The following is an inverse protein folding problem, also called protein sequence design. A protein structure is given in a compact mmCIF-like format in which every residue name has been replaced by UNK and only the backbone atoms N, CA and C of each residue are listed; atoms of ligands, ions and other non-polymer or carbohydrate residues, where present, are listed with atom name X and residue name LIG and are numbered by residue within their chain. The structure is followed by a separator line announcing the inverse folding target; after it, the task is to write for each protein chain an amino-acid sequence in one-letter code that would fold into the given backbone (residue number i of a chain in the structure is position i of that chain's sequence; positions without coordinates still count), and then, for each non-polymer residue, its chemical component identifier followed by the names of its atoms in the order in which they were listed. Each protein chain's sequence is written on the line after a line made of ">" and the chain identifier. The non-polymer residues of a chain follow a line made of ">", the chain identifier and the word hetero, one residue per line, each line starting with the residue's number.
data_IF_985974007929
#
_entry.id   IF_985974007929
#
_cell.length_a   1.000
_cell.length_b   1.000
_cell.length_c   1.000
_cell.angle_alpha   90.00
_cell.angle_beta   90.00
_cell.angle_gamma   90.00
#
_symmetry.space_group_name_H-M   'P 1'
#
loop_
_entity.id
_entity.type
_entity.pdbx_description
1 polymer ?
#
# COMPACT_ATOMS: atom_id res chain seq x y z
N UNK A 1 20.71 54.74 27.00
CA UNK A 1 18.94 54.40 26.97
C UNK A 1 17.74 53.28 27.75
N UNK A 2 17.07 53.77 28.80
CA UNK A 2 16.24 53.61 29.79
C UNK A 2 15.61 51.81 29.08
N UNK A 3 15.79 51.28 30.12
CA UNK A 3 15.00 49.59 29.64
C UNK A 3 13.54 50.04 29.67
N UNK A 4 12.94 49.12 29.42
CA UNK A 4 11.72 49.10 29.92
C UNK A 4 11.25 47.81 29.46
N UNK A 5 10.44 46.49 29.85
CA UNK A 5 10.38 45.52 30.36
C UNK A 5 9.17 45.28 31.00
N UNK A 6 8.03 44.58 29.85
CA UNK A 6 6.64 44.41 29.83
C UNK A 6 6.28 42.97 30.13
N UNK A 7 6.67 41.50 30.55
CA UNK A 7 6.03 40.51 31.34
C UNK A 7 4.76 39.80 30.76
N UNK A 8 4.48 39.28 30.03
CA UNK A 8 3.62 37.97 30.05
C UNK A 8 3.35 37.54 32.06
N UNK A 9 2.05 36.98 31.50
CA UNK A 9 0.87 36.93 32.95
C UNK A 9 0.66 35.22 32.72
N UNK A 10 1.28 34.34 33.04
CA UNK A 10 0.62 33.00 33.76
C UNK A 10 -0.62 33.06 34.41
N UNK A 11 -1.50 31.90 34.09
CA UNK A 11 -2.62 31.81 34.88
C UNK A 11 -2.96 31.86 36.60
N UNK A 12 -3.72 31.96 37.65
CA UNK A 12 -3.90 31.69 39.04
C UNK A 12 -4.69 30.40 39.28
N UNK A 13 -4.13 29.98 40.10
CA UNK A 13 -4.86 28.68 40.50
C UNK A 13 -6.10 28.47 41.50
N UNK A 14 -6.98 28.08 41.40
CA UNK A 14 -7.78 27.35 42.51
C UNK A 14 -8.32 28.24 43.76
N UNK A 15 -9.40 28.45 43.94
CA UNK A 15 -10.21 27.85 45.46
C UNK A 15 -11.48 27.31 45.19
N UNK A 16 -12.21 26.15 46.15
CA UNK A 16 -13.29 25.52 46.03
C UNK A 16 -13.98 25.44 47.28
N UNK A 17 -15.29 26.27 47.34
CA UNK A 17 -16.05 26.02 48.62
C UNK A 17 -17.56 25.70 47.95
N UNK A 18 -18.40 24.45 49.45
CA UNK A 18 -18.99 24.19 48.92
C UNK A 18 -20.47 24.92 48.84
N UNK A 19 -21.30 24.55 47.85
CA UNK A 19 -22.82 24.92 48.30
C UNK A 19 -23.49 23.45 48.42
N UNK A 20 -24.03 23.36 49.63
CA UNK A 20 -24.99 21.94 50.21
C UNK A 20 -26.53 22.59 49.99
N UNK A 21 -27.41 22.08 49.37
CA UNK A 21 -28.97 21.54 49.87
C UNK A 21 -29.90 21.82 48.61
N UNK A 22 -31.00 21.09 48.58
CA UNK A 22 -31.37 19.44 49.22
C UNK A 22 -31.69 18.61 48.22
N UNK A 23 -32.11 17.44 48.48
CA UNK A 23 -32.82 16.46 48.19
C UNK A 23 -34.38 17.06 48.55
N UNK A 24 -35.13 16.70 47.04
CA UNK A 24 -36.32 16.79 47.19
C UNK A 24 -36.57 15.75 46.22
N UNK A 25 -37.03 14.50 46.42
CA UNK A 25 -38.22 13.43 45.72
C UNK A 25 -39.36 13.89 45.19
N UNK A 26 -39.44 13.61 43.89
CA UNK A 26 -40.43 13.69 42.88
C UNK A 26 -40.18 12.95 41.56
N UNK A 27 -40.73 11.49 42.19
CA UNK A 27 -40.87 10.31 41.01
C UNK A 27 -42.44 10.66 39.97
N UNK A 28 -41.87 10.84 38.85
CA UNK A 28 -42.85 11.01 37.70
C UNK A 28 -42.53 9.86 36.74
N UNK A 29 -42.72 8.96 36.53
CA UNK A 29 -42.85 7.90 35.53
C UNK A 29 -43.57 8.16 34.46
N UNK A 30 -42.90 9.13 33.62
CA UNK A 30 -43.88 9.19 31.88
C UNK A 30 -44.20 8.04 31.43
N UNK A 31 -45.10 7.29 31.89
CA UNK A 31 -45.95 6.51 30.74
C UNK A 31 -46.10 7.24 29.66
N UNK A 32 -45.50 6.95 28.39
CA UNK A 32 -45.92 6.89 27.21
C UNK A 32 -46.84 6.02 26.96
N UNK A 33 -48.20 6.34 26.54
CA UNK A 33 -49.18 5.57 26.37
C UNK A 33 -48.74 4.86 24.51
N UNK A 34 -48.60 3.78 24.76
CA UNK A 34 -48.40 2.71 22.66
C UNK A 34 -49.82 2.77 22.70
N UNK A 35 -50.43 3.86 22.13
CA UNK A 35 -51.24 3.54 21.24
C UNK A 35 -50.85 2.81 20.23
N UNK A 36 -52.19 1.91 20.25
CA UNK A 36 -51.62 0.55 18.97
C UNK A 36 -52.26 0.70 17.64
N UNK A 37 -51.23 2.20 16.98
CA UNK A 37 -51.50 2.27 15.67
C UNK A 37 -50.28 3.00 14.83
N UNK A 38 -49.51 2.01 15.81
CA UNK A 38 -48.04 2.64 14.75
C UNK A 38 -47.09 0.83 14.53
N UNK A 39 -47.77 -0.01 14.47
CA UNK A 39 -47.11 -1.49 14.28
C UNK A 39 -46.81 -1.54 13.05
N UNK A 40 -47.45 -1.01 11.81
CA UNK A 40 -46.57 -0.86 10.57
C UNK A 40 -45.78 -0.29 10.04
N UNK A 41 -44.73 0.02 10.69
CA UNK A 41 -43.29 0.90 10.72
C UNK A 41 -42.64 -0.06 10.97
N UNK A 42 -42.89 -0.75 11.91
CA UNK A 42 -41.84 -2.05 12.36
C UNK A 42 -42.09 -3.35 11.61
N UNK A 43 -42.45 -3.10 10.17
CA UNK A 43 -42.91 -4.40 9.21
C UNK A 43 -41.81 -4.31 8.62
N UNK A 44 -40.73 -3.77 8.13
CA UNK A 44 -39.49 -4.01 7.49
C UNK A 44 -38.65 -4.13 8.04
N UNK A 45 -38.53 -4.92 9.26
CA UNK A 45 -37.35 -5.58 9.92
C UNK A 45 -37.39 -6.85 9.70
N UNK A 46 -38.50 -7.55 9.10
CA UNK A 46 -38.58 -9.10 8.56
C UNK A 46 -38.58 -9.74 6.81
N UNK A 47 -38.47 -8.19 6.24
CA UNK A 47 -38.01 -8.95 5.06
C UNK A 47 -36.95 -7.91 4.25
N UNK A 48 -36.00 -7.81 4.31
CA UNK A 48 -34.78 -7.61 3.97
C UNK A 48 -33.16 -8.12 4.38
N UNK A 49 -33.27 -9.74 4.07
CA UNK A 49 -32.11 -10.49 4.14
C UNK A 49 -31.87 -10.84 2.79
N UNK A 50 -31.64 -9.89 1.74
CA UNK A 50 -30.79 -9.72 0.16
C UNK A 50 -29.49 -8.59 0.91
N UNK A 51 -29.27 -8.82 2.08
CA UNK A 51 -27.80 -7.76 2.10
C UNK A 51 -26.42 -8.69 1.21
N UNK A 52 -26.75 -8.01 -0.15
CA UNK A 52 -25.32 -8.03 -0.73
C UNK A 52 -24.54 -8.18 -0.02
N UNK A 53 -24.02 -9.12 0.83
CA UNK A 53 -22.32 -9.29 0.97
C UNK A 53 -21.41 -8.55 -0.01
N UNK A 54 -21.11 -7.50 0.33
CA UNK A 54 -20.04 -6.73 -0.83
C UNK A 54 -19.12 -7.85 -0.70
N UNK A 55 -18.41 -7.69 -2.15
CA UNK A 55 -17.06 -8.64 -2.50
C UNK A 55 -16.31 -9.01 -1.15
N UNK A 56 -15.79 -10.03 -0.95
CA UNK A 56 -14.41 -10.03 -0.37
C UNK A 56 -13.40 -9.18 -0.24
N UNK A 57 -12.52 -8.88 0.67
CA UNK A 57 -11.77 -7.81 0.19
C UNK A 57 -10.19 -9.02 -0.24
N UNK A 58 -10.22 -10.63 -0.25
CA UNK A 58 -10.02 -11.42 -1.55
C UNK A 58 -10.60 -11.32 -2.42
N UNK A 59 -11.81 -11.14 -3.05
CA UNK A 59 -12.46 -11.01 -4.21
C UNK A 59 -12.12 -9.35 -4.80
N UNK A 60 -12.18 -8.60 -4.04
CA UNK A 60 -11.59 -7.12 -4.50
C UNK A 60 -10.06 -7.44 -5.02
N UNK A 61 -9.12 -7.41 -4.48
CA UNK A 61 -8.06 -7.73 -5.04
C UNK A 61 -8.17 -8.70 -6.70
N UNK A 62 -8.89 -9.73 -6.50
CA UNK A 62 -8.44 -10.88 -7.43
C UNK A 62 -9.39 -9.85 -9.02
N UNK A 63 -10.37 -9.44 -8.13
CA UNK A 63 -10.78 -8.20 -9.41
C UNK A 63 -9.61 -7.12 -9.89
N UNK A 64 -9.05 -6.30 -9.01
CA UNK A 64 -8.41 -5.53 -9.21
C UNK A 64 -7.37 -5.98 -9.89
N UNK A 65 -6.56 -7.22 -9.85
CA UNK A 65 -5.56 -8.03 -10.24
C UNK A 65 -6.19 -8.32 -11.94
N UNK A 66 -7.31 -8.79 -12.38
CA UNK A 66 -7.88 -9.10 -13.86
C UNK A 66 -8.10 -8.18 -14.25
N UNK A 67 -8.45 -6.94 -13.57
CA UNK A 67 -8.78 -5.95 -15.03
C UNK A 67 -7.27 -5.13 -15.28
N UNK A 68 -6.37 -5.73 -14.11
CA UNK A 68 -4.70 -5.11 -14.39
C UNK A 68 -4.29 -5.38 -15.66
N UNK A 69 -4.42 -6.98 -15.49
CA UNK A 69 -3.95 -7.81 -17.12
C UNK A 69 -4.41 -7.44 -17.94
N UNK A 70 -6.53 -6.97 -18.38
CA UNK A 70 -7.12 -6.84 -19.28
C UNK A 70 -6.16 -5.48 -20.02
N UNK A 71 -5.88 -4.60 -18.91
CA UNK A 71 -5.33 -3.12 -18.94
C UNK A 71 -4.20 -2.41 -19.72
N UNK A 72 -3.49 -4.12 -19.54
CA UNK A 72 -2.12 -4.26 -19.96
C UNK A 72 -2.20 -3.97 -21.50
N UNK A 73 -3.18 -4.60 -22.39
CA UNK A 73 -2.92 -4.29 -23.58
C UNK A 73 -4.33 -3.58 -24.29
N UNK A 74 -4.96 -2.61 -23.48
CA UNK A 74 -6.32 -2.34 -23.52
C UNK A 74 -6.09 -0.33 -22.65
N UNK A 75 -5.32 0.30 -23.39
CA UNK A 75 -5.48 1.51 -22.77
C UNK A 75 -6.92 2.52 -22.45
N UNK A 76 -8.23 1.65 -22.88
CA UNK A 76 -9.24 2.26 -22.44
C UNK A 76 -9.07 1.75 -21.41
N UNK A 77 -8.92 0.59 -21.02
CA UNK A 77 -9.52 0.22 -19.27
C UNK A 77 -8.21 0.51 -18.33
N UNK A 78 -6.97 0.87 -19.09
CA UNK A 78 -6.12 1.49 -18.09
C UNK A 78 -6.61 2.58 -16.64
N UNK A 79 -7.19 3.40 -16.88
CA UNK A 79 -8.06 3.91 -15.85
C UNK A 79 -8.80 3.09 -14.79
N UNK A 80 -9.58 2.40 -15.25
CA UNK A 80 -10.16 1.63 -14.33
C UNK A 80 -9.61 0.63 -13.35
N UNK A 81 -8.44 -0.02 -13.93
CA UNK A 81 -7.62 -1.15 -13.40
C UNK A 81 -6.83 -0.08 -12.25
N UNK A 82 -6.12 1.20 -12.80
CA UNK A 82 -5.41 1.63 -11.51
C UNK A 82 -6.05 1.77 -10.03
N UNK A 83 -7.86 2.13 -11.16
CA UNK A 83 -8.65 2.68 -9.62
C UNK A 83 -9.02 1.61 -8.65
N UNK A 84 -9.21 0.28 -9.36
CA UNK A 84 -9.35 -0.67 -8.62
C UNK A 84 -8.03 -0.85 -7.72
N UNK A 85 -7.05 -1.04 -8.10
CA UNK A 85 -5.64 -1.42 -7.34
C UNK A 85 -5.65 0.01 -6.12
N UNK A 86 -5.75 1.16 -6.53
CA UNK A 86 -5.57 1.85 -5.56
C UNK A 86 -7.15 2.05 -4.44
N UNK A 87 -7.87 1.40 -4.87
CA UNK A 87 -9.14 1.07 -3.98
C UNK A 87 -9.02 0.15 -3.51
N UNK A 88 -7.85 -1.03 -3.57
CA UNK A 88 -7.56 -1.77 -2.23
C UNK A 88 -6.47 -1.57 -1.77
N UNK A 89 -5.67 -0.43 -2.16
CA UNK A 89 -4.33 0.06 -1.58
C UNK A 89 -4.91 0.99 -0.23
N UNK A 90 -6.05 1.93 -0.43
CA UNK A 90 -6.58 2.88 0.28
C UNK A 90 -7.55 1.83 1.50
N UNK A 91 -8.16 0.60 1.07
CA UNK A 91 -9.01 -0.12 1.77
C UNK A 91 -8.21 -1.22 2.86
N UNK A 92 -7.47 -1.56 2.72
CA UNK A 92 -6.50 -2.67 3.17
C UNK A 92 -5.21 -2.46 3.77
N UNK A 93 -5.18 -1.29 3.96
CA UNK A 93 -3.82 -1.04 3.97
C UNK A 93 -3.10 -2.15 5.23
N UNK A 94 -3.46 -2.15 6.24
CA UNK A 94 -2.73 -3.49 7.02
C UNK A 94 -2.87 -4.76 6.70
N UNK A 95 -3.16 -4.91 5.54
CA UNK A 95 -3.16 -6.32 5.26
C UNK A 95 -2.32 -6.61 3.76
N UNK A 96 -1.70 -7.77 3.45
CA UNK A 96 -0.99 -8.46 2.99
C UNK A 96 -1.20 -8.06 1.05
N UNK A 97 -2.79 -7.47 1.05
CA UNK A 97 -3.58 -7.34 -0.25
C UNK A 97 -2.67 -6.25 -0.33
N UNK A 98 -2.75 -4.97 -0.16
CA UNK A 98 -2.18 -3.62 -0.19
C UNK A 98 -0.76 -3.65 -1.36
N UNK A 99 0.10 -4.79 -0.43
CA UNK A 99 1.42 -4.89 -1.15
C UNK A 99 1.24 -5.47 -2.52
N UNK A 100 0.89 -6.52 -2.58
CA UNK A 100 0.14 -7.06 -3.79
C UNK A 100 -0.16 -6.15 -4.62
N UNK A 101 -1.43 -5.25 -4.39
CA UNK A 101 -1.96 -4.48 -5.39
C UNK A 101 -0.85 -3.28 -5.46
N UNK A 102 -0.18 -3.26 -5.22
CA UNK A 102 0.93 -2.22 -4.90
C UNK A 102 1.58 -2.65 -6.15
N UNK A 103 2.60 -3.73 -6.12
CA UNK A 103 3.43 -4.58 -7.23
C UNK A 103 2.38 -5.00 -8.62
N UNK A 104 1.18 -5.29 -8.60
CA UNK A 104 0.24 -5.10 -9.73
C UNK A 104 0.27 -3.91 -10.43
N UNK A 105 0.18 -2.97 -9.43
CA UNK A 105 -0.12 -1.50 -10.04
C UNK A 105 1.45 -1.27 -10.39
N UNK A 106 2.47 -1.28 -10.04
CA UNK A 106 4.08 -1.13 -10.45
C UNK A 106 4.11 -1.93 -11.70
N UNK A 107 3.71 -3.18 -11.97
CA UNK A 107 3.79 -4.01 -12.98
C UNK A 107 2.85 -3.75 -14.20
N UNK A 108 1.82 -3.39 -14.23
CA UNK A 108 1.17 -2.50 -15.19
C UNK A 108 1.41 -1.41 -15.37
N UNK A 109 2.06 -0.60 -14.86
CA UNK A 109 2.16 0.37 -15.22
C UNK A 109 4.29 0.35 -16.04
N UNK A 110 5.00 -0.84 -15.90
CA UNK A 110 6.19 -1.17 -16.32
C UNK A 110 5.50 -1.93 -17.63
N UNK A 111 4.38 -2.15 -17.86
CA UNK A 111 4.01 -2.95 -19.05
C UNK A 111 3.46 -2.05 -20.30
N UNK A 112 2.73 -0.50 -19.49
CA UNK A 112 2.43 0.62 -20.31
C UNK A 112 3.30 1.34 -20.57
N UNK A 113 4.78 0.93 -20.09
CA UNK A 113 6.01 2.23 -20.45
C UNK A 113 6.09 2.94 -19.50
N UNK A 114 5.38 3.09 -18.78
CA UNK A 114 5.47 4.24 -17.96
C UNK A 114 6.38 3.04 -16.88
N UNK A 115 7.87 3.48 -16.95
CA UNK A 115 8.87 2.86 -16.38
C UNK A 115 9.17 3.80 -14.90
N UNK A 116 9.21 5.23 -15.26
CA UNK A 116 8.87 6.17 -14.15
C UNK A 116 8.11 5.63 -12.69
N UNK A 117 7.11 5.27 -13.35
CA UNK A 117 5.97 5.22 -12.78
C UNK A 117 5.74 3.93 -12.31
N UNK A 118 6.59 2.89 -13.17
CA UNK A 118 6.58 2.03 -12.44
C UNK A 118 7.52 1.46 -10.91
N UNK A 119 8.59 2.21 -11.15
CA UNK A 119 9.73 2.28 -10.21
C UNK A 119 9.28 2.89 -8.93
N UNK A 120 8.49 4.25 -8.96
CA UNK A 120 7.51 4.57 -7.68
C UNK A 120 6.57 4.18 -7.26
N UNK A 121 6.12 3.12 -7.86
CA UNK A 121 5.53 2.21 -7.52
C UNK A 121 5.90 1.28 -6.61
N UNK A 122 7.00 0.54 -7.10
CA UNK A 122 7.86 -0.54 -6.14
C UNK A 122 8.52 0.00 -5.06
N UNK A 123 9.03 1.32 -5.27
CA UNK A 123 9.62 2.41 -4.16
C UNK A 123 8.45 2.17 -2.85
N UNK A 124 7.36 2.74 -3.60
CA UNK A 124 6.13 2.96 -2.08
C UNK A 124 5.57 1.77 -1.97
N UNK A 125 5.56 0.70 -2.63
CA UNK A 125 5.68 -0.43 -2.12
C UNK A 125 6.75 -0.99 -0.98
N UNK A 126 8.15 -0.55 -1.15
CA UNK A 126 9.55 -0.71 -0.15
C UNK A 126 9.03 0.10 1.18
N UNK A 127 8.38 1.30 0.52
CA UNK A 127 8.84 2.47 1.75
C UNK A 127 7.08 1.97 3.01
N UNK A 128 6.37 1.50 2.38
CA UNK A 128 5.25 1.25 3.22
C UNK A 128 4.79 -0.26 3.30
N UNK A 129 5.61 -1.12 3.12
CA UNK A 129 5.96 -2.41 3.39
C UNK A 129 7.16 -3.30 3.12
N UNK A 130 8.11 -2.75 3.86
CA UNK A 130 9.19 -3.50 3.66
C UNK A 130 10.04 -4.68 4.02
N UNK A 131 8.85 -5.55 4.57
CA UNK A 131 8.73 -6.79 5.22
C UNK A 131 7.55 -7.89 4.40
N UNK A 132 7.08 -7.60 3.60
CA UNK A 132 6.02 -8.12 2.11
C UNK A 132 6.48 -8.91 1.86
N UNK A 133 5.92 -10.32 1.38
CA UNK A 133 6.28 -11.08 0.52
C UNK A 133 6.56 -10.66 -1.21
N UNK A 134 6.63 -9.46 -1.42
CA UNK A 134 6.61 -8.80 -2.80
C UNK A 134 7.79 -7.54 -2.39
N UNK A 135 8.63 -7.45 -1.31
CA UNK A 135 9.76 -6.49 -1.26
C UNK A 135 10.70 -7.34 -1.83
N UNK A 136 11.56 -7.91 -1.49
CA UNK A 136 12.49 -8.52 -2.50
C UNK A 136 12.54 -8.21 -4.04
N UNK A 137 11.25 -8.77 -4.53
CA UNK A 137 11.16 -8.92 -6.03
C UNK A 137 10.98 -7.07 -6.52
N UNK A 138 10.18 -6.56 -5.84
CA UNK A 138 10.43 -4.84 -6.00
C UNK A 138 11.33 -4.04 -5.77
N UNK A 139 12.25 -4.51 -5.08
CA UNK A 139 13.49 -4.11 -5.10
C UNK A 139 14.56 -4.36 -6.56
N UNK A 140 14.19 -5.65 -6.66
CA UNK A 140 15.23 -6.24 -7.79
C UNK A 140 14.33 -5.79 -8.98
N UNK A 141 12.89 -5.29 -9.13
CA UNK A 141 12.62 -4.85 -10.43
C UNK A 141 12.80 -3.51 -10.69
N UNK A 142 13.03 -2.69 -9.36
CA UNK A 142 13.65 -1.77 -9.88
C UNK A 142 15.45 -1.48 -10.43
N UNK A 143 16.18 -2.53 -10.04
CA UNK A 143 17.01 -2.90 -10.82
C UNK A 143 17.61 -3.08 -12.35
N UNK A 144 15.94 -4.32 -12.29
CA UNK A 144 15.85 -4.85 -14.02
C UNK A 144 15.89 -3.53 -14.93
N UNK A 145 14.80 -2.84 -14.07
CA UNK A 145 14.17 -1.66 -15.02
C UNK A 145 15.29 -0.35 -15.65
N UNK A 146 15.65 0.30 -14.62
CA UNK A 146 17.12 1.06 -15.16
C UNK A 146 18.46 -0.17 -15.51
N UNK A 147 18.41 -1.22 -15.33
CA UNK A 147 19.43 -2.06 -16.53
C UNK A 147 18.75 -1.87 -17.87
N UNK A 148 17.48 -2.78 -17.62
CA UNK A 148 17.44 -3.57 -19.56
C UNK A 148 16.65 -2.26 -19.93
N UNK A 149 15.71 -1.60 -19.31
CA UNK A 149 14.88 -0.40 -19.93
C UNK A 149 15.18 1.23 -20.02
N UNK A 150 15.83 1.47 -19.35
CA UNK A 150 16.49 2.55 -19.03
C UNK A 150 17.80 3.32 -19.69
N UNK A 151 19.08 1.83 -19.62
CA UNK A 151 20.10 1.91 -19.49
C UNK A 151 21.02 2.42 -19.01
N UNK A 152 20.42 2.88 -17.49
CA UNK A 152 21.21 3.64 -16.59
C UNK A 152 22.09 2.24 -15.59
N UNK A 153 22.83 2.11 -16.00
CA UNK A 153 24.07 1.50 -15.31
C UNK A 153 24.65 1.54 -13.88
N UNK A 154 24.15 2.73 -13.59
CA UNK A 154 24.87 3.44 -12.11
C UNK A 154 23.55 2.92 -11.49
N UNK A 155 22.08 3.77 -11.95
CA UNK A 155 21.15 3.47 -10.68
C UNK A 155 20.98 1.91 -10.69
N UNK A 156 20.96 1.02 -11.79
CA UNK A 156 20.88 -0.78 -12.30
C UNK A 156 21.84 -1.17 -10.37
N UNK A 157 23.36 -0.51 -10.67
CA UNK A 157 24.44 -1.08 -10.04
C UNK A 157 23.81 -0.85 -8.33
N UNK A 158 23.49 0.56 -8.09
CA UNK A 158 22.36 0.98 -6.92
C UNK A 158 21.43 0.16 -6.46
N UNK A 159 21.07 -0.35 -7.23
CA UNK A 159 19.38 -0.87 -7.04
C UNK A 159 20.00 -2.25 -6.73
N UNK A 160 20.55 -3.29 -7.33
CA UNK A 160 20.96 -4.60 -7.08
C UNK A 160 21.56 -4.74 -6.10
N UNK A 161 22.35 -3.71 -5.73
CA UNK A 161 23.31 -3.77 -4.49
C UNK A 161 22.24 -3.46 -3.24
N UNK A 162 21.19 -2.34 -3.42
CA UNK A 162 19.91 -2.38 -2.25
C UNK A 162 19.38 -3.77 -2.36
N UNK A 163 19.38 -4.93 -3.24
CA UNK A 163 18.54 -6.13 -2.87
C UNK A 163 19.82 -7.07 -1.99
N UNK A 164 20.92 -7.05 -2.56
CA UNK A 164 22.01 -7.75 -1.62
C UNK A 164 21.60 -7.58 0.20
N UNK A 165 21.30 -6.17 0.53
CA UNK A 165 21.74 -5.26 1.40
C UNK A 165 20.59 -5.71 2.16
N UNK A 166 19.26 -5.40 1.49
CA UNK A 166 17.73 -5.34 2.46
C UNK A 166 17.24 -6.77 2.26
N UNK A 167 17.93 -7.13 1.40
CA UNK A 167 17.12 -9.08 1.37
C UNK A 167 17.94 -10.21 1.16
N UNK A 168 18.88 -9.96 2.45
CA UNK A 168 20.22 -11.13 2.30
C UNK A 168 19.51 -12.51 2.78
N UNK A 169 20.04 -13.70 1.65
CA UNK A 169 19.59 -14.71 1.99
C UNK A 169 18.55 -15.05 0.66
N UNK A 170 17.63 -14.14 0.09
CA UNK A 170 16.82 -14.69 -0.61
C UNK A 170 17.22 -15.33 -2.20
N UNK A 171 16.74 -15.88 -2.78
CA UNK A 171 17.03 -16.35 -4.29
C UNK A 171 17.40 -15.10 -5.05
N UNK A 172 16.55 -13.69 -5.18
CA UNK A 172 17.01 -12.73 -6.15
C UNK A 172 17.86 -12.18 -5.23
N UNK A 173 18.01 -12.00 -3.91
CA UNK A 173 19.74 -11.09 -3.33
C UNK A 173 20.75 -11.98 -3.71
N UNK A 174 20.53 -13.66 -4.20
CA UNK A 174 21.95 -14.37 -4.72
C UNK A 174 21.87 -14.17 -6.51
N UNK A 175 20.71 -13.89 -7.09
CA UNK A 175 20.77 -13.64 -8.06
C UNK A 175 21.10 -11.86 -8.67
N UNK A 176 21.17 -11.16 -7.38
CA UNK A 176 21.43 -9.64 -8.16
C UNK A 176 23.03 -9.95 -7.51
N UNK A 177 23.66 -10.87 -6.82
CA UNK A 177 25.20 -10.91 -6.64
C UNK A 177 26.00 -11.47 -8.00
N UNK A 178 25.28 -11.77 -8.87
CA UNK A 178 25.90 -12.91 -9.97
C UNK A 178 25.77 -11.43 -10.73
N UNK A 179 24.41 -10.74 -11.20
CA UNK A 179 23.99 -9.93 -12.19
C UNK A 179 24.86 -8.39 -11.95
N UNK A 180 25.30 -8.16 -10.75
CA UNK A 180 26.03 -7.10 -10.27
C UNK A 180 27.21 -6.45 -11.07
N UNK A 181 28.42 -7.66 -11.14
CA UNK A 181 29.04 -7.54 -11.81
C UNK A 181 29.13 -6.98 -13.37
N UNK A 182 28.00 -7.75 -13.49
CA UNK A 182 28.16 -7.80 -15.53
C UNK A 182 27.04 -6.92 -15.74
N UNK A 183 26.32 -6.02 -15.17
CA UNK A 183 25.98 -4.96 -15.71
C UNK A 183 26.08 -3.85 -16.17
N UNK A 184 25.59 -3.29 -17.72
CA UNK A 184 26.24 -2.69 -18.71
C UNK A 184 27.29 -3.48 -19.40
N UNK A 185 27.77 -5.01 -19.05
CA UNK A 185 28.69 -5.63 -20.04
C UNK A 185 28.00 -5.67 -21.19
N UNK A 186 28.18 -6.07 -22.31
CA UNK A 186 28.05 -6.96 -23.85
C UNK A 186 28.04 -8.41 -23.47
N UNK A 187 26.70 -8.62 -23.50
CA UNK A 187 26.79 -10.10 -24.05
C UNK A 187 27.82 -11.20 -24.44
N UNK A 188 28.37 -10.70 -25.34
CA UNK A 188 29.63 -11.36 -26.14
C UNK A 188 31.18 -11.44 -25.04
N UNK A 189 30.57 -10.49 -24.20
CA UNK A 189 32.06 -10.55 -23.32
C UNK A 189 32.19 -11.70 -22.32
N UNK A 190 31.39 -12.62 -21.92
CA UNK A 190 30.58 -13.21 -21.02
C UNK A 190 30.84 -14.91 -21.76
N UNK A 191 30.00 -15.18 -22.64
CA UNK A 191 30.34 -16.53 -23.33
C UNK A 191 31.44 -16.53 -24.07
N UNK A 192 32.44 -16.87 -22.71
CA UNK A 192 34.12 -17.48 -23.37
C UNK A 192 33.16 -18.96 -23.73
N UNK A 193 32.57 -19.36 -25.27
CA UNK A 193 33.08 -20.56 -25.36
C UNK A 193 34.30 -21.07 -25.75
N UNK A 194 34.90 -21.18 -24.55
CA UNK A 194 36.27 -22.11 -23.87
C UNK A 194 36.23 -22.95 -25.37
N UNK A 195 36.76 -23.52 -26.35
CA UNK A 195 37.32 -24.72 -26.88
C UNK A 195 37.85 -25.29 -25.84
N UNK A 196 36.78 -25.80 -25.01
CA UNK A 196 37.38 -27.02 -24.31
C UNK A 196 38.00 -27.98 -25.02
N UNK A 197 39.41 -28.43 -24.57
CA UNK A 197 39.95 -29.15 -25.50
C UNK A 197 39.52 -30.83 -25.01
N UNK A 198 39.30 -30.59 -23.73
CA UNK A 198 38.57 -31.86 -22.86
C UNK A 198 37.13 -32.16 -22.75
N UNK A 199 36.19 -31.32 -23.70
CA UNK A 199 34.86 -31.97 -23.93
C UNK A 199 35.39 -33.93 -24.78
N UNK A 200 34.54 -34.61 -23.87
CA UNK A 200 34.68 -35.94 -24.53
C UNK A 200 34.39 -36.33 -25.67
#
# INVERSE_FOLDING_TARGET
>A
MCFRNRATRAPQPFNSDPISLPMTHASSVIARDFSAASCMVWACMAVGLLACSGPSPEQQLAAAEAAAVEAAHDSTKLTHATNLLEGVISAQQDTPNASRALKSLAVLLQQRGDLEGAIAGYQRLLDLYPGSAEADEAQFMIAFIYEEHLGDFEAARKAYQAVIDNHPGTELAANAQRLLPNVGRAPEEWVNFQDDPAAP
#
